data_IF_591828900328
#
_entry.id   IF_591828900328
#
_cell.length_a   1.000
_cell.length_b   1.000
_cell.length_c   1.000
_cell.angle_alpha   90.00
_cell.angle_beta   90.00
_cell.angle_gamma   90.00
#
_symmetry.space_group_name_H-M   'P 1'
#
loop_
_entity.id
_entity.type
_entity.pdbx_description
1 polymer ?
#
# COMPACT_ATOMS: atom_id res chain seq x y z
N UNK A 1 2.52 -6.20 -17.05
CA UNK A 1 2.86 -4.84 -18.05
C UNK A 1 4.31 -4.49 -17.41
N UNK A 2 5.13 -4.22 -18.66
CA UNK A 2 6.81 -4.54 -18.80
C UNK A 2 6.70 -3.76 -17.21
N UNK A 3 6.50 -2.35 -17.26
CA UNK A 3 7.07 -1.54 -16.33
C UNK A 3 6.75 -1.83 -14.72
N UNK A 4 5.26 -2.27 -15.06
CA UNK A 4 4.86 -2.73 -13.53
C UNK A 4 5.79 -3.67 -13.02
N UNK A 5 6.44 -4.65 -13.88
CA UNK A 5 7.29 -5.97 -13.87
C UNK A 5 7.84 -5.31 -13.24
N UNK A 6 8.90 -4.66 -13.56
CA UNK A 6 10.17 -3.91 -13.33
C UNK A 6 9.91 -3.14 -11.58
N UNK A 7 8.88 -2.65 -11.62
CA UNK A 7 8.41 -1.87 -10.19
C UNK A 7 8.34 -2.95 -9.70
N UNK A 8 7.89 -4.13 -9.33
CA UNK A 8 7.79 -5.02 -8.68
C UNK A 8 8.96 -6.05 -8.31
N UNK A 9 9.91 -5.89 -9.83
CA UNK A 9 11.02 -6.54 -9.32
C UNK A 9 12.24 -5.80 -8.75
N UNK A 10 12.52 -4.49 -8.94
CA UNK A 10 13.46 -3.36 -8.51
C UNK A 10 12.68 -3.30 -6.90
N UNK A 11 11.78 -2.57 -6.43
CA UNK A 11 11.28 -2.45 -5.62
C UNK A 11 10.32 -2.87 -4.38
N UNK A 12 9.30 -3.50 -5.04
CA UNK A 12 9.00 -4.76 -3.82
C UNK A 12 9.57 -5.75 -3.82
N UNK A 13 10.24 -6.61 -4.35
CA UNK A 13 10.71 -7.69 -4.19
C UNK A 13 12.78 -7.70 -3.80
N UNK A 14 12.84 -6.44 -3.71
CA UNK A 14 14.08 -5.81 -2.85
C UNK A 14 14.65 -6.61 -1.96
N UNK A 15 16.40 -7.26 -2.03
CA UNK A 15 16.59 -7.52 -0.82
C UNK A 15 16.72 -6.43 0.39
N UNK A 16 17.29 -5.75 0.30
CA UNK A 16 17.20 -3.67 1.05
C UNK A 16 16.19 -3.02 0.64
N UNK A 17 16.21 -2.34 1.79
CA UNK A 17 15.18 -0.90 1.35
C UNK A 17 15.64 -0.54 0.02
N UNK A 18 15.12 -0.07 -0.79
CA UNK A 18 15.05 0.87 -1.62
C UNK A 18 15.28 1.88 -1.09
N UNK A 19 16.66 2.21 -2.03
CA UNK A 19 16.52 4.01 -2.04
C UNK A 19 15.65 4.78 -2.41
N UNK A 20 15.23 6.08 -1.78
CA UNK A 20 13.78 6.69 -1.92
C UNK A 20 13.63 7.31 -3.60
N UNK A 21 14.79 7.45 -4.12
CA UNK A 21 14.44 7.99 -5.63
C UNK A 21 14.55 6.82 -6.32
N UNK A 22 14.45 5.74 -6.54
CA UNK A 22 14.48 4.44 -6.82
C UNK A 22 12.43 4.61 -6.64
N UNK A 23 11.70 4.53 -5.77
CA UNK A 23 10.65 4.49 -6.00
C UNK A 23 9.94 5.35 -6.50
N UNK A 24 10.73 6.63 -6.12
CA UNK A 24 10.31 8.11 -6.85
C UNK A 24 10.03 7.82 -8.40
N UNK A 25 11.21 7.33 -9.01
CA UNK A 25 11.28 6.93 -10.43
C UNK A 25 10.12 6.02 -10.97
N UNK A 26 9.31 5.73 -10.05
CA UNK A 26 8.18 4.76 -10.71
C UNK A 26 6.52 5.64 -10.47
N UNK A 27 6.54 6.98 -9.76
CA UNK A 27 5.94 8.12 -9.48
C UNK A 27 4.70 8.31 -10.97
N UNK A 28 5.65 8.17 -12.66
CA UNK A 28 4.57 8.54 -13.44
C UNK A 28 4.14 7.40 -13.48
N UNK A 29 4.59 6.07 -13.56
CA UNK A 29 3.70 4.80 -14.04
C UNK A 29 2.22 4.25 -12.94
N UNK A 30 2.78 4.81 -11.75
CA UNK A 30 1.79 4.96 -10.74
C UNK A 30 0.66 5.86 -10.68
N UNK A 31 0.38 6.77 -11.79
CA UNK A 31 -0.46 7.75 -12.24
C UNK A 31 -1.04 7.16 -13.52
N UNK A 32 -0.56 5.96 -14.06
CA UNK A 32 -1.10 5.51 -15.50
C UNK A 32 -1.43 4.17 -15.36
N UNK A 33 -1.08 3.86 -13.84
CA UNK A 33 -1.79 2.17 -13.30
C UNK A 33 -3.14 1.72 -13.96
N UNK A 34 -3.29 0.59 -14.88
CA UNK A 34 -4.83 0.10 -14.59
C UNK A 34 -5.68 -0.33 -13.34
N UNK A 35 -6.86 -0.29 -13.01
CA UNK A 35 -7.23 -1.31 -12.37
C UNK A 35 -6.67 -3.04 -12.54
N UNK A 36 -6.66 -3.53 -13.74
CA UNK A 36 -6.54 -5.14 -14.01
C UNK A 36 -4.96 -5.06 -13.41
N UNK A 37 -3.80 -4.16 -13.97
CA UNK A 37 -2.31 -4.12 -13.55
C UNK A 37 -2.36 -4.09 -11.73
N UNK A 38 -3.24 -2.96 -11.64
CA UNK A 38 -3.27 -3.08 -9.67
C UNK A 38 -3.55 -4.34 -9.18
N UNK A 39 -4.72 -4.55 -9.86
CA UNK A 39 -5.28 -6.08 -8.97
C UNK A 39 -4.64 -7.42 -9.45
N UNK A 40 -4.04 -7.38 -10.86
CA UNK A 40 -3.36 -9.10 -10.70
C UNK A 40 -1.93 -8.94 -10.64
N UNK A 41 -1.19 -7.86 -10.53
CA UNK A 41 0.45 -7.52 -10.50
C UNK A 41 0.76 -7.17 -8.87
N UNK A 42 0.53 -5.94 -9.05
CA UNK A 42 0.81 -4.87 -8.05
C UNK A 42 0.17 -4.96 -6.17
N UNK A 43 -1.33 -5.62 -6.35
CA UNK A 43 -1.55 -5.62 -5.25
C UNK A 43 -1.20 -7.30 -4.29
N UNK A 44 -1.36 -8.28 -5.48
CA UNK A 44 -0.53 -9.60 -4.60
C UNK A 44 0.91 -8.84 -4.12
N UNK A 45 1.60 -8.81 -4.92
CA UNK A 45 2.90 -8.48 -4.69
C UNK A 45 3.10 -7.84 -3.24
N UNK A 46 2.18 -6.65 -3.07
CA UNK A 46 2.55 -5.90 -2.09
C UNK A 46 2.15 -6.01 -0.81
N UNK A 47 0.57 -6.94 -0.71
CA UNK A 47 -0.05 -7.94 0.16
C UNK A 47 1.54 -9.06 0.42
N UNK A 48 1.62 -9.62 0.14
CA UNK A 48 3.28 -10.57 0.11
C UNK A 48 4.17 -10.01 0.64
N UNK A 49 4.64 -8.61 0.66
CA UNK A 49 5.96 -8.24 1.09
C UNK A 49 5.70 -7.53 2.06
N UNK A 50 4.13 -7.21 1.94
CA UNK A 50 4.01 -6.43 3.58
C UNK A 50 3.99 -8.02 4.73
N UNK A 51 3.42 -8.93 4.04
CA UNK A 51 3.53 -9.68 5.43
C UNK A 51 4.69 -10.48 5.20
N UNK A 52 5.87 -10.54 4.49
CA UNK A 52 7.19 -11.19 4.50
C UNK A 52 8.37 -10.34 5.10
N UNK A 53 8.26 -9.01 5.10
CA UNK A 53 9.74 -8.05 5.06
C UNK A 53 8.97 -6.43 4.93
N UNK A 54 7.69 -6.43 5.73
CA UNK A 54 7.14 -4.96 5.48
C UNK A 54 8.06 -3.84 6.02
N UNK A 55 8.91 -4.40 7.17
CA UNK A 55 10.47 -2.67 6.83
C UNK A 55 10.72 -2.18 6.09
N UNK A 56 11.09 -3.43 5.00
CA UNK A 56 11.61 -3.07 3.67
C UNK A 56 10.60 -2.17 2.55
N UNK A 57 9.62 -2.63 2.66
CA UNK A 57 8.00 -2.50 1.15
C UNK A 57 7.61 -1.34 2.20
N UNK A 58 6.82 -0.64 3.12
CA UNK A 58 6.12 -0.17 3.84
C UNK A 58 6.04 0.99 3.40
N UNK A 59 7.69 2.02 3.28
CA UNK A 59 7.37 3.50 2.83
C UNK A 59 7.45 2.95 1.38
N UNK A 60 7.87 2.37 0.17
CA UNK A 60 7.67 2.01 -1.12
C UNK A 60 6.02 1.92 -1.55
N UNK A 61 4.95 1.23 -0.99
CA UNK A 61 3.94 0.81 -0.78
C UNK A 61 3.14 2.28 -0.26
N UNK A 62 3.58 2.86 0.64
CA UNK A 62 2.99 4.30 1.07
C UNK A 62 2.72 4.98 0.00
N UNK A 63 4.22 5.76 -0.18
CA UNK A 63 4.55 6.07 -2.45
C UNK A 63 3.20 5.81 -3.44
N UNK A 64 3.53 4.24 -3.46
CA UNK A 64 2.14 3.93 -4.56
C UNK A 64 1.03 4.17 -4.17
N UNK A 65 0.51 3.99 -2.76
CA UNK A 65 -0.99 4.42 -2.43
C UNK A 65 -1.28 6.05 -2.64
N UNK A 66 -0.40 6.29 -2.08
CA UNK A 66 -0.56 8.01 -2.40
C UNK A 66 -0.66 8.76 -3.74
N UNK A 67 0.30 7.88 -4.56
CA UNK A 67 0.23 8.22 -6.44
C UNK A 67 -0.37 7.86 -7.57
N UNK A 68 -0.68 6.76 -6.79
CA UNK A 68 -1.87 6.27 -7.90
C UNK A 68 -3.49 6.99 -8.13
N UNK A 69 -3.59 7.11 -9.18
CA UNK A 69 -5.29 7.70 -9.59
C UNK A 69 -6.20 6.49 -9.60
N UNK A 70 -6.42 5.46 -8.68
CA UNK A 70 -7.34 4.15 -8.63
C UNK A 70 -8.30 4.56 -7.47
N UNK A 71 -8.99 4.04 -7.76
CA UNK A 71 -10.44 3.84 -6.70
C UNK A 71 -9.94 2.71 -5.97
N UNK A 72 -9.62 2.51 -4.56
CA UNK A 72 -8.91 1.55 -3.41
C UNK A 72 -10.59 1.49 -2.65
N UNK A 73 -11.19 1.36 -3.46
CA UNK A 73 -12.74 0.94 -2.28
C UNK A 73 -12.41 -0.86 -2.86
N UNK A 74 -12.36 -1.28 -3.84
CA UNK A 74 -11.92 -2.87 -4.20
C UNK A 74 -11.10 -3.01 -3.51
N UNK A 75 -10.06 -2.92 -3.41
CA UNK A 75 -8.89 -3.64 -2.90
C UNK A 75 -8.89 -3.33 -0.97
N UNK A 76 -9.69 -2.74 -0.60
CA UNK A 76 -9.60 -2.12 1.05
C UNK A 76 -9.48 -3.53 1.92
N UNK A 77 -10.79 -4.11 1.28
CA UNK A 77 -10.24 -5.58 2.35
C UNK A 77 -9.21 -6.40 2.53
N UNK A 78 -8.72 -6.85 1.25
CA UNK A 78 -7.92 -7.42 1.54
C UNK A 78 -6.03 -6.49 1.51
N UNK A 79 -6.32 -5.63 1.54
CA UNK A 79 -4.92 -4.97 1.81
C UNK A 79 -5.09 -3.83 3.53
N UNK A 80 -5.88 -3.48 3.81
CA UNK A 80 -6.57 -3.00 5.22
C UNK A 80 -5.64 -3.50 6.38
N UNK A 81 -6.72 -5.08 6.29
CA UNK A 81 -5.34 -5.97 7.46
C UNK A 81 -4.15 -6.69 7.18
N UNK A 82 -3.91 -6.33 6.41
CA UNK A 82 -2.18 -6.08 6.45
C UNK A 82 -1.55 -4.94 6.66
N UNK A 83 -1.91 -3.97 6.66
CA UNK A 83 -1.23 -1.91 6.97
C UNK A 83 -2.54 -2.08 8.32
N UNK A 84 -2.84 -2.44 8.88
CA UNK A 84 -3.66 -2.41 10.25
C UNK A 84 -2.85 -3.23 11.21
N UNK A 85 -2.02 -3.99 10.72
CA UNK A 85 -1.21 -4.73 11.56
C UNK A 85 -0.03 -3.88 11.49
N UNK A 86 0.40 -3.28 11.23
CA UNK A 86 1.61 -2.22 10.66
C UNK A 86 1.75 -1.06 11.45
N UNK A 87 -0.12 -0.79 11.42
CA UNK A 87 -0.39 0.59 12.17
C UNK A 87 0.09 0.03 14.10
N UNK A 88 -0.13 -1.13 14.19
CA UNK A 88 -0.09 -1.39 15.39
C UNK A 88 1.28 -2.17 16.22
N UNK A 89 2.01 -1.74 15.63
CA UNK A 89 3.55 -2.66 15.65
C UNK A 89 4.44 -1.96 16.87
N UNK A 90 5.23 -2.35 17.49
CA UNK A 90 6.37 -1.78 18.64
C UNK A 90 6.75 -0.53 18.48
N UNK A 91 7.62 -1.01 17.05
CA UNK A 91 8.21 0.29 15.99
C UNK A 91 7.63 1.16 15.40
N UNK A 92 7.95 2.77 16.46
CA UNK A 92 7.13 4.07 15.59
C UNK A 92 7.05 4.64 14.23
N UNK A 93 8.44 4.50 13.68
CA UNK A 93 8.25 4.65 12.41
C UNK A 93 7.37 3.90 11.48
N UNK A 94 7.42 2.55 11.84
CA UNK A 94 6.05 1.60 11.10
C UNK A 94 5.35 1.81 11.34
N UNK A 95 4.42 2.57 12.77
CA UNK A 95 2.93 2.59 13.28
C UNK A 95 2.91 4.30 12.50
N UNK A 96 3.87 5.14 12.16
CA UNK A 96 3.20 6.36 11.45
C UNK A 96 3.34 6.31 9.89
N UNK A 97 4.39 5.66 9.14
CA UNK A 97 4.24 4.87 7.87
C UNK A 97 3.01 4.36 7.56
N UNK A 98 2.41 3.43 8.21
CA UNK A 98 1.22 2.45 8.28
C UNK A 98 -0.13 3.26 8.60
N UNK A 99 -0.69 4.08 9.37
CA UNK A 99 -0.79 5.47 9.51
C UNK A 99 -1.33 5.99 8.03
N UNK A 100 -0.40 6.34 7.60
CA UNK A 100 -0.20 7.30 6.71
C UNK A 100 -0.49 6.78 5.53
N UNK A 101 -0.56 5.42 5.35
CA UNK A 101 -0.88 4.00 4.59
C UNK A 101 -2.74 4.38 4.54
N UNK A 102 -3.38 4.39 5.75
CA UNK A 102 -4.28 3.58 6.19
C UNK A 102 -4.96 5.32 5.81
N UNK A 103 -4.62 6.35 5.37
CA UNK A 103 -5.06 7.98 5.48
C UNK A 103 -5.34 8.41 3.85
N UNK A 104 -3.68 7.56 3.06
CA UNK A 104 -4.14 7.46 1.78
C UNK A 104 -5.54 6.55 0.89
N UNK A 105 -5.40 5.32 1.51
CA UNK A 105 -6.70 4.41 1.30
C UNK A 105 -7.86 4.88 1.38
N UNK A 106 -8.07 5.69 2.56
CA UNK A 106 -9.74 6.30 2.72
C UNK A 106 -9.53 7.58 2.10
N UNK A 107 -8.55 8.53 1.56
CA UNK A 107 -8.58 9.73 0.73
C UNK A 107 -9.06 8.90 -0.99
N UNK A 108 -8.91 7.71 -1.42
CA UNK A 108 -8.99 6.68 -2.06
C UNK A 108 -10.07 6.04 -2.41
N UNK A 109 -11.13 5.93 -1.18
CA UNK A 109 -11.82 5.37 -1.26
C UNK A 109 -13.38 6.17 -1.56
N UNK A 110 -13.84 5.65 -2.86
CA UNK A 110 -15.26 6.74 -3.40
C UNK A 110 -16.83 5.78 -2.64
N UNK A 111 -16.75 4.50 -2.50
CA UNK A 111 -17.47 3.36 -1.66
C UNK A 111 -17.77 3.82 0.04
N UNK A 112 -18.82 4.26 0.50
CA UNK A 112 -19.33 4.59 1.69
C UNK A 112 -19.32 3.59 2.86
N UNK A 113 -19.84 2.46 2.28
CA UNK A 113 -20.00 0.89 2.79
C UNK A 113 -18.03 0.82 2.91
N UNK A 114 -17.47 0.56 2.09
CA UNK A 114 -16.07 0.55 2.77
C UNK A 114 -15.35 1.25 3.55
N UNK A 115 -16.04 2.71 3.27
CA UNK A 115 -15.37 3.60 4.25
C UNK A 115 -16.21 3.15 6.01
N UNK A 116 -17.08 2.97 5.73
CA UNK A 116 -17.80 2.51 7.00
C UNK A 116 -16.74 1.11 7.76
N UNK A 117 -16.30 0.29 7.00
CA UNK A 117 -15.71 -1.53 7.44
C UNK A 117 -14.23 -0.39 7.83
N UNK A 118 -13.90 0.44 6.87
CA UNK A 118 -12.63 0.77 7.50
C UNK A 118 -12.93 1.58 8.46
N UNK A 119 -13.18 2.54 9.04
CA UNK A 119 -13.22 3.26 10.50
C UNK A 119 -13.76 2.27 11.45
N UNK A 120 -14.43 0.99 11.11
CA UNK A 120 -14.63 0.25 12.39
C UNK A 120 -13.92 -0.74 12.42
N UNK A 121 -12.67 -1.19 11.73
CA UNK A 121 -11.63 -1.68 11.89
C UNK A 121 -10.22 -0.92 12.81
N UNK A 122 -10.52 0.56 12.27
CA UNK A 122 -9.72 1.19 13.06
C UNK A 122 -10.36 1.44 14.28
N UNK A 123 -11.01 1.77 14.04
CA UNK A 123 -11.43 1.71 15.55
C UNK A 123 -11.55 0.83 16.82
N UNK A 124 -11.36 -0.35 16.01
CA UNK A 124 -11.50 -1.92 16.84
C UNK A 124 -9.64 -1.77 17.40
N UNK A 125 -8.79 -0.94 16.79
CA UNK A 125 -7.83 -0.97 17.05
C UNK A 125 -7.36 0.08 18.53
N UNK A 126 -8.05 0.93 18.59
CA UNK A 126 -7.97 2.12 19.79
C UNK A 126 -8.65 1.67 20.96
N UNK A 127 -9.70 1.10 20.77
CA UNK A 127 -10.35 0.40 21.95
C UNK A 127 -9.62 -0.69 22.44
#
# INVERSE_FOLDING_TARGET
>A
SLFVDLYVKMVLSARERPQKFVSEAFCPLFKHLTHEDFRTIVLPASIKMLKRSPELVLESIGLLLKSVNLDLSKYTTDLLPVVLQQARHSDEGRRAEATAIVGYMSHKCSNPDVAAIMFKSISSIIS
#
